data_IF_572848548607
#
_entry.id   IF_572848548607
#
_cell.length_a   1.000
_cell.length_b   1.000
_cell.length_c   1.000
_cell.angle_alpha   90.00
_cell.angle_beta   90.00
_cell.angle_gamma   90.00
#
_symmetry.space_group_name_H-M   'P 1'
#
loop_
_entity.id
_entity.type
_entity.pdbx_description
1 polymer ?
#
# COMPACT_ATOMS: atom_id res chain seq x y z
N UNK A 1 -18.74 -9.79 5.07
CA UNK A 1 -17.46 -8.76 5.20
C UNK A 1 -17.27 -8.19 6.35
N UNK A 2 -16.02 -8.68 6.35
CA UNK A 2 -15.20 -8.13 7.78
C UNK A 2 -14.24 -6.79 7.39
N UNK A 3 -14.11 -6.38 8.71
CA UNK A 3 -13.21 -4.97 8.32
C UNK A 3 -12.80 -4.24 9.52
N UNK A 4 -11.78 -3.18 9.27
CA UNK A 4 -10.70 -2.89 10.36
C UNK A 4 -12.15 -1.63 11.19
N UNK A 5 -12.13 -1.52 12.61
CA UNK A 5 -12.84 -0.67 13.49
C UNK A 5 -12.14 1.03 12.86
N UNK A 6 -12.92 1.70 12.37
CA UNK A 6 -12.22 3.50 11.86
C UNK A 6 -11.54 2.71 10.62
N UNK A 7 -11.08 1.83 9.87
CA UNK A 7 -9.84 1.86 9.07
C UNK A 7 -8.77 1.85 9.39
N UNK A 8 -8.48 1.50 10.44
CA UNK A 8 -6.90 1.45 11.45
C UNK A 8 -6.50 0.16 10.79
N UNK A 9 -5.28 -0.21 10.48
CA UNK A 9 -4.50 -0.92 10.66
C UNK A 9 -3.15 -0.78 11.04
N UNK A 10 -2.59 -1.37 12.51
CA UNK A 10 -1.48 -1.14 12.88
C UNK A 10 -0.65 -2.49 12.67
N UNK A 11 0.57 -2.30 12.25
CA UNK A 11 1.21 -3.73 11.27
C UNK A 11 2.72 -3.72 12.17
N UNK A 12 3.61 -4.25 12.09
CA UNK A 12 5.05 -4.66 12.33
C UNK A 12 5.32 -5.51 11.43
N UNK A 13 6.40 -5.61 11.21
CA UNK A 13 7.80 -6.42 10.32
C UNK A 13 8.51 -7.09 11.10
N UNK A 14 8.13 -8.31 10.56
CA UNK A 14 9.54 -9.35 10.96
C UNK A 14 10.31 -9.68 10.05
N UNK A 15 11.78 -9.32 10.01
CA UNK A 15 13.08 -10.35 8.77
C UNK A 15 13.38 -11.09 8.73
N UNK A 16 13.06 -11.48 10.05
CA UNK A 16 13.61 -13.01 9.94
C UNK A 16 13.32 -14.20 8.62
N UNK A 17 14.27 -15.06 8.62
CA UNK A 17 13.83 -15.33 6.67
C UNK A 17 13.94 -14.96 5.64
N UNK A 18 14.31 -13.30 5.91
CA UNK A 18 13.72 -12.56 4.52
C UNK A 18 15.49 -12.74 3.93
N UNK A 19 14.42 -13.31 2.21
CA UNK A 19 15.61 -13.27 1.22
C UNK A 19 17.30 -12.69 1.42
N UNK A 20 18.35 -13.18 1.62
CA UNK A 20 19.93 -12.85 1.27
C UNK A 20 19.70 -11.22 0.48
N UNK A 21 18.91 -11.05 -0.37
CA UNK A 21 18.84 -10.63 -2.08
C UNK A 21 18.40 -9.53 -1.88
N UNK A 22 17.73 -9.31 -0.83
CA UNK A 22 16.21 -8.02 -0.55
C UNK A 22 16.61 -7.36 1.18
N UNK A 23 17.36 -6.14 0.46
CA UNK A 23 17.53 -5.28 2.29
C UNK A 23 15.82 -5.08 3.21
N UNK A 24 16.54 -5.08 4.62
CA UNK A 24 15.13 -4.93 5.43
C UNK A 24 14.66 -3.39 4.92
N UNK A 25 15.53 -2.16 4.47
CA UNK A 25 14.95 -0.89 3.87
C UNK A 25 14.20 -1.21 2.73
N UNK A 26 14.56 -1.79 1.68
CA UNK A 26 14.02 -1.86 0.38
C UNK A 26 12.39 -3.00 0.90
N UNK A 27 12.25 -3.52 1.44
CA UNK A 27 11.28 -4.45 2.13
C UNK A 27 10.59 -3.59 2.58
N UNK A 28 10.55 -3.31 3.41
CA UNK A 28 9.57 -1.98 4.13
C UNK A 28 9.33 -0.71 3.68
N UNK A 29 9.86 -0.28 2.89
CA UNK A 29 9.53 1.03 1.24
C UNK A 29 8.46 -0.36 0.29
N UNK A 30 8.69 -1.27 0.40
CA UNK A 30 7.91 -1.98 -0.60
C UNK A 30 6.73 -2.46 0.03
N UNK A 31 6.52 -2.74 1.43
CA UNK A 31 5.25 -3.06 1.99
C UNK A 31 4.43 -1.27 2.22
N UNK A 32 5.74 -0.48 2.64
CA UNK A 32 5.08 0.66 2.92
C UNK A 32 4.10 1.78 1.76
N UNK A 33 4.72 1.22 0.41
CA UNK A 33 4.64 1.55 -1.13
C UNK A 33 3.16 0.60 -1.28
N UNK A 34 2.65 -0.68 -0.98
CA UNK A 34 1.87 -1.25 -1.30
C UNK A 34 0.70 -1.11 -0.31
N UNK A 35 0.98 -1.04 1.05
CA UNK A 35 -0.20 -0.28 1.85
C UNK A 35 -0.87 1.31 1.49
N UNK A 36 0.57 2.27 1.00
CA UNK A 36 -0.36 3.30 0.11
C UNK A 36 -0.94 3.33 -0.70
N UNK A 37 -0.61 2.42 -1.45
CA UNK A 37 -2.08 1.97 -3.10
C UNK A 37 -3.16 1.71 -2.34
N UNK A 38 -3.41 1.15 -1.35
CA UNK A 38 -4.98 1.15 -0.97
C UNK A 38 -5.60 2.29 -0.10
N UNK A 39 -4.72 3.35 0.90
CA UNK A 39 -4.84 4.40 1.30
C UNK A 39 -5.24 5.28 0.49
N UNK A 40 -4.62 5.22 -0.90
CA UNK A 40 -5.13 6.33 -2.17
C UNK A 40 -6.74 6.30 -2.67
N UNK A 41 -7.20 4.54 -2.15
CA UNK A 41 -8.33 4.50 -2.77
C UNK A 41 -9.52 4.21 -2.16
N UNK A 42 -9.11 3.80 -0.58
CA UNK A 42 -10.07 3.94 0.18
C UNK A 42 -9.60 4.14 1.14
N UNK A 43 -10.66 4.74 2.57
CA UNK A 43 -10.54 5.10 3.29
C UNK A 43 -10.10 4.41 4.45
N UNK A 44 -8.94 4.00 4.40
CA UNK A 44 -8.04 3.11 5.40
C UNK A 44 -6.63 3.84 5.73
N UNK A 45 -6.16 3.33 6.98
CA UNK A 45 -4.51 4.06 7.55
C UNK A 45 -3.97 2.90 7.72
N UNK A 46 -2.54 3.12 7.25
CA UNK A 46 -1.73 1.75 7.64
C UNK A 46 -0.97 2.51 8.79
N UNK A 47 -0.36 1.59 9.86
CA UNK A 47 0.43 2.13 10.80
C UNK A 47 1.60 1.46 10.94
N UNK A 48 3.06 1.53 10.79
CA UNK A 48 3.62 0.96 10.58
C UNK A 48 4.41 1.30 12.25
N UNK A 49 4.47 0.13 13.24
CA UNK A 49 4.59 0.16 14.33
C UNK A 49 5.81 -0.25 14.38
N UNK A 50 7.01 -0.73 13.68
CA UNK A 50 8.21 -1.18 14.00
C UNK A 50 8.60 -2.51 13.87
N UNK A 51 10.08 -3.11 13.81
CA UNK A 51 10.17 -4.16 13.82
C UNK A 51 9.68 -5.38 15.20
N UNK A 52 9.25 -6.47 14.62
CA UNK A 52 8.88 -7.49 15.69
C UNK A 52 9.99 -8.97 15.91
N UNK A 53 9.94 -9.62 16.85
CA UNK A 53 10.85 -10.62 16.34
C UNK A 53 9.66 -11.86 17.01
N UNK A 54 8.41 -11.79 16.83
CA UNK A 54 6.97 -12.68 16.99
C UNK A 54 6.94 -12.64 15.59
N UNK A 55 6.78 -14.45 15.10
CA UNK A 55 6.47 -14.60 13.78
C UNK A 55 5.21 -14.41 13.51
N UNK A 56 5.01 -14.08 11.90
CA UNK A 56 3.34 -14.10 11.66
C UNK A 56 2.77 -15.30 11.86
N UNK A 57 1.64 -15.24 12.48
CA UNK A 57 0.87 -16.61 12.77
C UNK A 57 -0.21 -17.21 11.89
N UNK A 58 0.02 -18.51 11.21
CA UNK A 58 -1.11 -19.21 10.06
C UNK A 58 -2.01 -20.10 10.86
N UNK A 59 -1.75 -20.31 11.99
CA UNK A 59 -2.66 -21.14 12.69
C UNK A 59 -4.08 -20.80 12.64
N UNK A 60 -4.84 -21.60 12.58
CA UNK A 60 -6.23 -21.23 12.46
C UNK A 60 -6.91 -21.27 13.94
N UNK A 61 -6.30 -21.41 14.73
CA UNK A 61 -6.70 -21.51 15.78
C UNK A 61 -7.04 -20.60 16.87
N UNK A 62 -8.31 -20.22 17.15
CA UNK A 62 -8.61 -19.02 18.06
C UNK A 62 -7.61 -18.77 19.10
N UNK A 63 -7.15 -19.95 19.98
CA UNK A 63 -6.27 -19.33 21.18
C UNK A 63 -4.93 -19.17 20.50
N UNK A 64 -4.50 -18.84 19.10
CA UNK A 64 -3.51 -18.45 19.02
C UNK A 64 -3.25 -16.80 18.39
N UNK A 65 -5.13 -16.18 18.39
CA UNK A 65 -5.30 -14.60 17.66
C UNK A 65 -4.30 -13.97 18.59
N UNK A 66 -3.40 -13.15 18.90
CA UNK A 66 -2.71 -12.45 19.57
C UNK A 66 -3.00 -10.70 19.58
N UNK A 67 -4.18 -10.36 18.24
CA UNK A 67 -4.31 -8.97 17.84
C UNK A 67 -2.92 -8.21 17.44
N UNK A 68 -1.73 -8.82 16.66
CA UNK A 68 -0.84 -8.22 16.50
C UNK A 68 -0.35 -8.44 14.98
N UNK A 69 -0.89 -7.64 14.24
CA UNK A 69 -0.26 -7.63 12.55
C UNK A 69 0.83 -7.93 12.55
N UNK A 70 1.44 -9.00 11.93
CA UNK A 70 3.12 -9.32 11.64
C UNK A 70 3.32 -9.30 9.66
N UNK A 71 4.03 -9.08 9.39
CA UNK A 71 4.26 -9.18 8.18
C UNK A 71 5.45 -9.28 8.68
N UNK A 72 5.64 -10.95 7.43
CA UNK A 72 7.12 -11.23 7.46
C UNK A 72 7.09 -12.33 6.77
N UNK A 73 8.27 -13.56 6.74
CA UNK A 73 8.43 -14.70 5.86
C UNK A 73 8.97 -16.05 6.54
N UNK A 74 8.00 -16.59 5.88
CA UNK A 74 8.28 -18.37 6.35
C UNK A 74 7.78 -19.52 5.50
N UNK A 75 8.47 -20.06 5.26
CA UNK A 75 8.50 -21.24 4.20
C UNK A 75 6.88 -22.38 4.53
N UNK A 76 6.26 -21.93 3.17
CA UNK A 76 4.40 -22.21 3.21
C UNK A 76 4.89 -23.75 3.09
N UNK A 77 3.95 -24.65 3.52
CA UNK A 77 3.53 -25.99 3.37
C UNK A 77 2.42 -26.33 3.31
N UNK A 78 2.28 -27.68 3.03
CA UNK A 78 0.77 -28.37 2.93
C UNK A 78 0.07 -27.83 1.39
N UNK A 79 -0.92 -27.70 1.54
CA UNK A 79 -1.63 -26.85 0.54
C UNK A 79 -1.33 -25.40 -0.34
N UNK A 80 -0.41 -24.60 1.04
CA UNK A 80 -0.05 -23.49 0.83
C UNK A 80 1.48 -23.38 0.22
N UNK A 81 1.89 -24.25 0.25
CA UNK A 81 3.66 -24.61 -0.52
C UNK A 81 4.08 -24.39 -1.51
N UNK A 82 2.36 -23.81 -2.89
CA UNK A 82 2.49 -23.11 -3.88
C UNK A 82 2.51 -21.76 -4.16
N UNK A 83 2.04 -21.03 -3.01
CA UNK A 83 1.53 -19.92 -3.16
C UNK A 83 2.92 -18.83 -2.87
N UNK A 84 2.61 -17.58 -3.52
CA UNK A 84 3.54 -16.88 -3.42
C UNK A 84 3.72 -16.21 -1.88
N UNK A 85 2.22 -15.89 -1.36
CA UNK A 85 1.78 -15.29 0.16
C UNK A 85 1.03 -15.96 0.64
N UNK A 86 0.73 -15.73 2.13
CA UNK A 86 -0.98 -16.32 2.77
C UNK A 86 -1.09 -15.19 3.38
N UNK A 87 -2.36 -14.34 4.01
CA UNK A 87 -2.50 -14.00 4.87
C UNK A 87 -3.98 -14.61 5.34
N UNK A 88 -3.63 -14.41 6.47
CA UNK A 88 -4.52 -15.25 7.51
C UNK A 88 -5.52 -14.28 8.72
N UNK A 89 -6.46 -14.18 8.79
CA UNK A 89 -6.98 -12.87 8.96
C UNK A 89 -8.41 -13.55 10.03
N UNK A 90 -8.27 -12.77 11.77
CA UNK A 90 -9.23 -13.46 12.40
C UNK A 90 -10.04 -12.16 12.75
N UNK A 91 -11.41 -12.63 12.74
CA UNK A 91 -12.94 -11.57 13.17
C UNK A 91 -13.44 -11.93 14.54
N UNK A 92 -14.38 -10.93 14.86
CA UNK A 92 -14.98 -11.00 15.67
C UNK A 92 -16.40 -10.21 14.84
N UNK A 93 -17.83 -10.95 14.64
CA UNK A 93 -18.60 -10.36 14.17
C UNK A 93 -17.84 -10.14 12.93
N UNK A 94 -18.48 -8.66 12.66
CA UNK A 94 -18.18 -7.47 11.26
C UNK A 94 -16.32 -7.34 11.80
N UNK A 95 -16.00 -6.98 12.45
CA UNK A 95 -14.86 -6.31 13.17
C UNK A 95 -13.27 -7.37 12.83
N UNK A 96 -12.55 -7.07 11.87
CA UNK A 96 -11.13 -7.66 11.71
C UNK A 96 -10.63 -7.37 13.39
N UNK A 97 -9.96 -8.30 13.65
CA UNK A 97 -9.02 -8.20 15.36
C UNK A 97 -7.71 -8.77 14.63
N UNK A 98 -7.23 -9.32 13.61
CA UNK A 98 -5.81 -9.82 13.72
C UNK A 98 -5.94 -10.39 12.08
N UNK A 99 -4.69 -9.87 11.72
CA UNK A 99 -4.05 -10.02 9.95
C UNK A 99 -3.00 -10.20 10.12
N UNK A 100 -2.10 -11.56 9.73
CA UNK A 100 -0.78 -11.76 9.74
C UNK A 100 -0.43 -11.97 7.78
N UNK A 101 0.60 -11.64 7.48
CA UNK A 101 1.04 -11.71 6.35
C UNK A 101 1.90 -12.75 6.29
N UNK A 102 2.49 -13.88 5.35
CA UNK A 102 3.53 -14.42 5.39
C UNK A 102 3.78 -14.60 3.57
N UNK A 103 5.15 -14.24 3.57
CA UNK A 103 5.90 -14.59 1.97
C UNK A 103 6.42 -15.40 2.01
N UNK A 104 6.53 -16.69 1.42
CA UNK A 104 6.57 -17.81 1.23
C UNK A 104 8.95 -17.55 0.39
N UNK A 105 9.01 -18.35 1.76
CA UNK A 105 10.73 -18.15 1.33
C UNK A 105 10.88 -19.59 0.57
N UNK A 106 10.20 -20.38 0.55
CA UNK A 106 10.70 -20.97 -1.16
C UNK A 106 10.92 -20.38 -2.91
N UNK A 107 10.54 -19.08 -2.78
CA UNK A 107 10.49 -18.49 -4.21
C UNK A 107 11.66 -17.57 -3.96
N UNK A 108 12.29 -17.69 -5.19
CA UNK A 108 12.76 -16.53 -5.45
C UNK A 108 12.01 -15.12 -5.48
N UNK A 109 12.51 -14.11 -4.82
CA UNK A 109 12.07 -12.56 -4.52
C UNK A 109 13.25 -11.88 -5.73
N UNK A 110 12.14 -10.86 -6.71
CA UNK A 110 12.45 -9.49 -7.01
C UNK A 110 12.13 -8.36 -5.80
N UNK A 111 12.95 -7.50 -6.12
CA UNK A 111 11.76 -6.62 -5.14
C UNK A 111 10.35 -6.17 -5.95
N UNK A 112 10.29 -6.52 -6.44
CA UNK A 112 9.19 -5.38 -7.37
C UNK A 112 8.10 -7.15 -7.67
N UNK A 113 8.32 -8.36 -7.64
CA UNK A 113 7.42 -9.37 -7.60
C UNK A 113 6.96 -9.13 -5.86
N UNK A 114 8.17 -8.64 -4.99
CA UNK A 114 7.62 -8.92 -3.33
C UNK A 114 6.67 -7.34 -3.35
N UNK A 115 6.91 -6.29 -4.14
CA UNK A 115 5.63 -5.95 -3.92
C UNK A 115 4.78 -5.87 -4.32
N UNK A 116 4.61 -6.75 -5.20
CA UNK A 116 3.46 -6.59 -5.90
C UNK A 116 2.16 -8.02 -5.59
N UNK A 117 2.62 -9.17 -4.71
CA UNK A 117 2.35 -9.79 -3.89
C UNK A 117 1.40 -9.40 -2.53
N UNK A 118 2.82 -8.65 -2.24
CA UNK A 118 2.30 -7.65 -0.95
C UNK A 118 1.08 -7.06 -1.02
N UNK A 119 1.28 -6.08 -2.39
CA UNK A 119 0.13 -5.57 -2.44
C UNK A 119 -1.51 -5.91 -2.63
N UNK A 120 -1.33 -7.61 -3.01
CA UNK A 120 -2.52 -8.96 -3.18
C UNK A 120 -2.87 -8.52 -1.65
N UNK A 121 -1.71 -9.07 -0.78
CA UNK A 121 -1.90 -10.12 0.87
C UNK A 121 -2.69 -8.78 1.43
N UNK A 122 -2.24 -7.56 1.65
CA UNK A 122 -2.75 -6.40 1.82
C UNK A 122 -4.14 -6.12 1.69
N UNK A 123 -4.60 -6.57 0.44
CA UNK A 123 -5.78 -6.56 0.19
C UNK A 123 -6.61 -7.60 1.14
N UNK A 124 -6.30 -8.89 1.33
CA UNK A 124 -6.81 -9.75 2.07
C UNK A 124 -6.75 -9.43 3.60
N UNK A 125 -5.79 -8.42 4.01
CA UNK A 125 -5.62 -8.42 5.19
C UNK A 125 -7.19 -6.88 5.78
N UNK A 126 -7.06 -6.43 4.57
CA UNK A 126 -8.09 -5.25 4.42
C UNK A 126 -9.38 -6.54 4.76
N UNK A 127 -9.68 -7.62 4.30
CA UNK A 127 -11.10 -8.09 4.38
C UNK A 127 -11.53 -8.60 2.94
N UNK A 128 -10.92 -8.22 1.97
CA UNK A 128 -11.58 -8.59 0.43
C UNK A 128 -10.95 -9.78 0.48
N UNK A 129 -11.89 -10.69 -0.21
CA UNK A 129 -11.96 -12.18 -1.24
C UNK A 129 -11.07 -11.65 -2.34
N UNK A 130 -10.89 -12.93 -2.89
CA UNK A 130 -9.96 -12.94 -4.37
C UNK A 130 -11.38 -12.09 -4.92
N UNK A 131 -11.24 -11.75 -6.38
CA UNK A 131 -11.71 -10.90 -7.68
C UNK A 131 -11.96 -11.54 -8.66
N UNK A 132 -13.10 -12.28 -8.93
CA UNK A 132 -13.37 -12.59 -10.33
C UNK A 132 -12.85 -11.58 -11.58
N UNK A 133 -12.30 -10.88 -11.25
CA UNK A 133 -11.93 -9.79 -12.54
C UNK A 133 -10.91 -9.75 -12.56
N UNK A 134 -10.12 -10.52 -13.92
CA UNK A 134 -8.02 -10.46 -14.18
C UNK A 134 -7.23 -9.48 -14.38
N UNK A 135 -7.89 -8.04 -14.11
CA UNK A 135 -7.66 -6.94 -14.41
C UNK A 135 -7.28 -6.36 -12.63
N UNK A 136 -7.86 -7.08 -11.69
CA UNK A 136 -7.79 -6.48 -10.39
C UNK A 136 -6.56 -7.35 -9.69
N UNK A 137 -5.82 -6.55 -9.18
CA UNK A 137 -4.86 -6.82 -7.98
C UNK A 137 -5.87 -8.53 -6.91
N UNK A 138 -6.28 -8.29 -6.74
CA UNK A 138 -7.33 -9.32 -6.15
C UNK A 138 -7.72 -10.32 -6.66
N UNK A 139 -7.05 -10.50 -8.30
CA UNK A 139 -7.50 -11.67 -9.19
C UNK A 139 -6.79 -13.15 -8.70
N UNK A 140 -7.16 -14.21 -8.12
CA UNK A 140 -6.21 -15.54 -7.95
C UNK A 140 -5.44 -15.43 -9.05
N UNK A 141 -4.10 -15.60 -9.93
CA UNK A 141 -3.23 -15.55 -10.35
C UNK A 141 -2.02 -16.20 -9.55
N UNK A 142 -1.58 -17.47 -10.59
CA UNK A 142 -0.21 -18.27 -10.32
C UNK A 142 0.70 -17.49 -10.47
N UNK A 143 0.28 -16.01 -11.24
CA UNK A 143 1.50 -15.53 -11.97
C UNK A 143 1.68 -14.07 -11.57
N UNK A 144 2.25 -13.70 -10.12
CA UNK A 144 2.04 -12.77 -9.31
C UNK A 144 3.43 -11.78 -9.94
N UNK A 145 4.48 -12.55 -10.94
CA UNK A 145 5.65 -12.04 -10.78
C UNK A 145 5.95 -10.85 -11.79
N UNK A 146 4.95 -9.74 -11.93
CA UNK A 146 5.21 -8.46 -13.01
C UNK A 146 4.81 -7.55 -12.08
N UNK A 147 5.62 -6.52 -12.24
CA UNK A 147 4.87 -5.52 -11.32
C UNK A 147 3.44 -4.84 -11.87
N UNK A 148 2.75 -5.31 -12.80
CA UNK A 148 1.21 -5.32 -12.62
C UNK A 148 0.49 -5.66 -11.72
N UNK A 149 0.85 -6.23 -10.98
CA UNK A 149 0.26 -6.62 -9.48
C UNK A 149 0.59 -5.68 -8.41
N UNK A 150 0.79 -4.74 -8.84
CA UNK A 150 1.31 -3.51 -7.60
C UNK A 150 0.05 -2.18 -7.69
N UNK A 151 -0.68 -2.16 -9.30
CA UNK A 151 -1.31 -0.83 -9.52
C UNK A 151 -2.60 -1.77 -9.66
N UNK A 152 -3.60 -1.28 -8.27
CA UNK A 152 -4.86 -1.30 -7.98
C UNK A 152 -5.78 -0.55 -8.87
N UNK A 153 -7.04 -1.25 -9.23
CA UNK A 153 -7.61 -1.53 -10.42
C UNK A 153 -9.04 -0.66 -10.22
N UNK A 154 -9.79 -0.75 -10.65
CA UNK A 154 -11.38 -0.26 -10.48
C UNK A 154 -12.34 -1.37 -9.52
N UNK A 155 -11.91 -2.38 -9.72
CA UNK A 155 -12.71 -3.32 -8.98
C UNK A 155 -12.35 -3.42 -7.42
N UNK A 156 -10.63 -3.48 -7.41
CA UNK A 156 -10.34 -3.50 -5.71
C UNK A 156 -10.29 -2.09 -5.16
N UNK A 157 -11.08 -1.06 -5.92
CA UNK A 157 -10.57 0.56 -5.53
C UNK A 157 -11.97 0.12 -4.96
N UNK A 158 -13.12 0.19 -5.97
CA UNK A 158 -14.63 -0.61 -5.39
C UNK A 158 -15.05 -1.55 -4.01
N UNK A 159 -14.18 -2.44 -4.06
CA UNK A 159 -14.28 -3.57 -2.99
C UNK A 159 -13.64 -2.94 -1.99
N UNK A 160 -12.44 -2.00 -1.52
CA UNK A 160 -12.02 -1.45 -0.23
C UNK A 160 -13.37 -0.14 0.03
N UNK A 161 -13.57 0.14 -1.17
CA UNK A 161 -14.59 1.32 -0.64
C UNK A 161 -16.01 0.64 -0.54
N UNK A 162 -16.10 -0.75 -0.23
CA UNK A 162 -17.57 -1.08 -0.02
C UNK A 162 -17.09 -1.14 1.65
N UNK A 163 -15.88 -1.81 1.93
CA UNK A 163 -15.44 -1.85 3.42
C UNK A 163 -15.54 -0.56 4.38
N UNK A 164 -15.19 0.45 3.63
CA UNK A 164 -14.39 1.98 4.57
C UNK A 164 -14.52 3.16 3.94
N UNK A 165 -15.39 3.12 2.92
CA UNK A 165 -15.98 4.28 2.06
C UNK A 165 -14.48 4.74 1.08
N UNK A 166 -15.41 5.00 -0.07
CA UNK A 166 -13.83 6.03 -0.75
C UNK A 166 -12.94 7.03 -0.15
N UNK A 167 -11.65 7.06 -0.61
CA UNK A 167 -10.77 8.45 -0.03
C UNK A 167 -11.70 9.69 -0.15
N UNK A 168 -11.76 10.24 0.85
CA UNK A 168 -12.03 11.22 0.53
C UNK A 168 -11.25 12.62 -0.29
N UNK A 169 -12.36 13.67 -0.75
CA UNK A 169 -11.48 14.59 -1.68
C UNK A 169 -10.54 15.50 -0.65
N UNK A 170 -11.08 15.41 0.58
CA UNK A 170 -9.97 16.35 1.49
C UNK A 170 -8.90 16.28 1.84
N UNK A 171 -8.95 14.33 2.17
CA UNK A 171 -7.40 13.12 2.48
C UNK A 171 -6.66 13.55 1.37
N UNK A 172 -7.60 13.54 -0.27
CA UNK A 172 -6.14 13.42 -1.43
C UNK A 172 -5.62 14.92 -1.35
N UNK A 173 -6.32 15.74 -1.19
CA UNK A 173 -6.13 17.39 -0.88
C UNK A 173 -4.76 17.54 -0.24
N UNK A 174 -4.92 16.96 1.23
CA UNK A 174 -4.17 17.14 2.28
C UNK A 174 -3.03 16.12 2.09
N UNK A 175 -2.94 14.97 1.86
CA UNK A 175 -1.71 14.56 0.60
C UNK A 175 -0.97 14.99 -0.01
N UNK A 176 -1.65 15.50 -1.19
CA UNK A 176 -0.80 16.20 -2.06
C UNK A 176 -0.17 17.66 -1.74
N UNK A 177 -0.92 18.44 -0.62
CA UNK A 177 -0.38 19.33 -0.40
C UNK A 177 0.95 19.39 0.57
N UNK A 178 0.81 18.19 1.35
CA UNK A 178 2.00 17.69 2.15
C UNK A 178 3.36 17.49 1.37
N UNK A 179 2.54 16.68 -0.15
CA UNK A 179 4.12 16.35 -1.14
C UNK A 179 4.65 17.31 -1.89
N UNK A 180 3.53 18.54 -1.78
CA UNK A 180 3.97 20.00 -2.14
C UNK A 180 4.76 20.51 -1.28
N UNK A 181 4.59 20.50 0.09
CA UNK A 181 5.94 21.00 1.13
C UNK A 181 6.68 20.37 1.36
N UNK A 182 6.81 18.89 0.89
CA UNK A 182 8.12 18.12 0.56
C UNK A 182 9.40 18.47 -0.46
N UNK A 183 8.44 18.50 -1.54
CA UNK A 183 9.12 18.04 -2.90
C UNK A 183 9.38 20.26 -3.00
N UNK A 184 8.21 20.97 -2.55
CA UNK A 184 8.43 22.59 -3.22
C UNK A 184 9.49 23.38 -1.89
N UNK A 185 10.08 22.69 -1.28
CA UNK A 185 11.02 23.22 -0.40
C UNK A 185 12.46 23.47 -0.69
N UNK A 186 12.43 23.16 -2.05
CA UNK A 186 13.39 22.56 -3.25
C UNK A 186 12.64 23.95 -4.12
N UNK A 187 11.71 23.75 -4.72
CA UNK A 187 10.91 24.83 -5.75
C UNK A 187 10.32 25.85 -5.42
N UNK A 188 9.53 27.05 -5.59
CA UNK A 188 9.23 28.05 -4.83
C UNK A 188 7.85 27.66 -3.88
N UNK A 189 8.04 28.50 -2.77
CA UNK A 189 6.89 28.61 -1.91
C UNK A 189 5.75 28.36 -2.42
N UNK A 190 5.21 28.76 -3.84
CA UNK A 190 4.28 28.98 -4.21
C UNK A 190 3.74 28.20 -5.89
N UNK A 191 2.87 28.11 -6.28
CA UNK A 191 2.47 27.43 -7.33
C UNK A 191 2.27 28.96 -8.26
N UNK A 192 2.50 29.01 -9.25
CA UNK A 192 2.55 29.98 -10.20
C UNK A 192 1.15 29.89 -11.25
N UNK A 193 0.71 28.87 -11.39
CA UNK A 193 -0.33 28.56 -12.18
C UNK A 193 -0.74 26.99 -11.69
N UNK A 194 -2.27 26.68 -11.76
CA UNK A 194 -2.53 25.13 -11.29
C UNK A 194 -4.11 25.13 -12.81
N UNK A 195 -4.02 23.78 -12.94
CA UNK A 195 -5.00 23.26 -13.93
C UNK A 195 -5.23 21.92 -13.84
N UNK A 196 -5.88 21.12 -14.55
CA UNK A 196 -6.49 20.09 -15.17
C UNK A 196 -5.45 19.80 -16.62
N UNK A 197 -5.34 18.73 -16.98
CA UNK A 197 -4.75 18.70 -18.33
C UNK A 197 -4.47 16.95 -18.39
N UNK A 198 -4.92 16.41 -19.57
CA UNK A 198 -5.18 15.26 -19.63
C UNK A 198 -5.13 14.27 -18.62
N UNK A 199 -6.31 14.41 -17.60
CA UNK A 199 -6.38 13.48 -15.96
C UNK A 199 -5.48 14.33 -15.42
N UNK A 200 -4.54 15.04 -15.24
CA UNK A 200 -3.25 15.53 -14.52
C UNK A 200 -4.04 16.68 -13.72
N UNK A 201 -4.47 16.20 -12.46
CA UNK A 201 -4.51 17.65 -11.81
C UNK A 201 -3.03 18.45 -11.17
N UNK A 202 -2.79 19.48 -11.78
CA UNK A 202 -1.42 19.94 -11.87
C UNK A 202 -1.17 21.39 -11.06
N UNK A 203 -0.27 21.93 -10.53
CA UNK A 203 0.67 23.26 -9.80
C UNK A 203 2.00 23.28 -10.87
N UNK A 204 1.95 24.64 -11.15
CA UNK A 204 3.38 24.81 -12.00
C UNK A 204 4.48 25.83 -11.39
N UNK A 205 5.72 25.62 -11.56
CA UNK A 205 6.19 26.47 -10.57
C UNK A 205 7.21 26.91 -11.72
N UNK A 206 7.32 28.62 -11.54
CA UNK A 206 7.62 29.18 -13.08
C UNK A 206 9.23 29.72 -12.98
N UNK A 207 9.71 29.52 -11.74
CA UNK A 207 11.01 29.68 -11.09
C UNK A 207 11.89 28.60 -11.25
N UNK A 208 11.23 27.34 -11.48
CA UNK A 208 11.81 26.40 -11.68
C UNK A 208 11.37 25.47 -12.99
N UNK A 209 10.53 26.20 -13.89
CA UNK A 209 9.75 25.35 -14.86
C UNK A 209 9.48 23.95 -14.67
N UNK A 210 8.74 23.93 -14.08
CA UNK A 210 8.41 22.36 -13.08
C UNK A 210 7.23 22.04 -12.88
N UNK A 211 6.76 21.08 -12.67
CA UNK A 211 5.10 20.53 -12.31
C UNK A 211 4.94 19.45 -11.09
N UNK A 212 4.62 19.95 -10.20
CA UNK A 212 3.53 19.22 -9.31
C UNK A 212 2.60 19.02 -9.51
N UNK A 213 2.14 16.98 -9.90
CA UNK A 213 0.58 16.45 -10.42
C UNK A 213 0.36 15.54 -9.56
N UNK A 214 -0.88 15.15 -9.37
CA UNK A 214 -1.67 13.91 -9.19
C UNK A 214 -2.68 13.76 -10.27
N UNK A 215 -2.45 12.36 -10.11
CA UNK A 215 -3.46 11.45 -11.42
C UNK A 215 -3.29 9.88 -10.81
N UNK A 216 -4.86 9.31 -10.52
CA UNK A 216 -4.79 8.42 -10.43
C UNK A 216 -4.40 7.74 -8.80
N UNK A 217 -4.31 8.96 -7.77
CA UNK A 217 -3.96 8.59 -6.58
C UNK A 217 -2.38 8.26 -6.80
N UNK A 218 -1.36 9.10 -7.99
CA UNK A 218 -0.25 8.93 -7.73
C UNK A 218 0.29 10.38 -7.69
N UNK A 219 1.38 10.99 -7.40
CA UNK A 219 2.15 12.33 -7.30
C UNK A 219 2.97 12.18 -8.20
N UNK A 220 3.26 13.10 -9.13
CA UNK A 220 4.33 12.80 -10.29
C UNK A 220 4.76 14.08 -10.22
N UNK A 221 6.11 14.45 -10.71
CA UNK A 221 6.99 15.44 -10.84
C UNK A 221 7.14 15.63 -12.54
N UNK A 222 7.61 17.02 -12.95
CA UNK A 222 8.14 17.00 -14.09
C UNK A 222 8.59 18.35 -14.07
N UNK A 223 10.19 18.02 -14.40
CA UNK A 223 11.31 19.40 -14.80
C UNK A 223 11.29 19.79 -15.99
N UNK A 224 12.07 21.20 -15.89
CA UNK A 224 12.34 21.98 -17.17
C UNK A 224 12.93 20.37 -18.31
N UNK A 225 13.16 19.33 -18.24
CA UNK A 225 13.47 18.41 -19.30
C UNK A 225 12.36 17.72 -19.53
N UNK A 226 11.31 17.92 -19.09
CA UNK A 226 9.91 17.23 -19.60
C UNK A 226 9.76 15.89 -19.40
N UNK A 227 10.88 15.39 -18.43
CA UNK A 227 10.48 13.62 -17.93
C UNK A 227 9.62 13.86 -16.75
N UNK A 228 8.42 13.26 -17.01
CA UNK A 228 7.64 13.09 -15.97
C UNK A 228 7.80 11.42 -14.68
N UNK A 229 8.14 11.84 -13.74
CA UNK A 229 8.87 11.24 -12.62
C UNK A 229 7.47 10.63 -11.50
N UNK A 230 7.82 9.14 -10.82
CA UNK A 230 6.19 9.18 -10.62
C UNK A 230 7.45 8.82 -8.95
N UNK A 231 6.20 10.05 -8.29
CA UNK A 231 6.90 10.31 -6.95
C UNK A 231 6.09 9.29 -5.80
N UNK A 232 5.64 8.43 -6.09
CA UNK A 232 4.40 7.56 -5.11
C UNK A 232 3.40 7.89 -4.91
N UNK A 233 2.80 7.19 -3.90
CA UNK A 233 0.59 7.78 -4.19
C UNK A 233 0.78 8.56 -2.97
N UNK A 234 -0.32 9.23 -3.11
CA UNK A 234 -1.04 10.76 -2.25
C UNK A 234 -1.42 9.30 -0.92
N UNK A 235 -1.58 8.33 -0.78
CA UNK A 235 -1.61 7.41 0.31
C UNK A 235 -0.35 7.12 1.22
N UNK A 236 0.77 7.23 0.16
CA UNK A 236 2.11 7.62 1.20
C UNK A 236 2.23 8.59 2.02
N UNK A 237 1.66 9.79 1.50
CA UNK A 237 2.07 11.06 2.47
C UNK A 237 0.78 11.48 3.35
N UNK A 238 -0.23 10.78 3.35
CA UNK A 238 -1.24 10.93 3.93
C UNK A 238 -1.13 10.53 5.55
N UNK A 239 -0.67 9.68 5.90
CA UNK A 239 0.39 9.36 7.30
C UNK A 239 1.16 10.81 7.96
N UNK A 240 1.76 11.48 7.05
CA UNK A 240 3.05 12.04 7.71
C UNK A 240 2.33 13.61 7.39
N UNK A 241 1.20 14.13 6.49
CA UNK A 241 0.34 15.07 6.60
C UNK A 241 -0.51 15.39 7.13
N UNK A 242 -1.22 13.91 7.93
CA UNK A 242 -2.16 14.26 9.10
C UNK A 242 -1.37 14.69 10.07
N UNK A 243 -0.28 14.13 10.69
CA UNK A 243 0.74 14.01 11.64
C UNK A 243 1.51 15.61 11.34
N UNK A 244 1.39 15.92 10.47
CA UNK A 244 2.13 17.84 10.76
C UNK A 244 1.13 18.67 10.28
N UNK A 245 -0.60 18.31 10.86
CA UNK A 245 -1.79 19.43 10.65
C UNK A 245 -2.00 19.40 9.37
N UNK A 246 -1.30 19.20 8.28
CA UNK A 246 -2.23 19.12 7.13
C UNK A 246 -3.68 18.96 6.85
#
# INVERSE_FOLDING_TARGET
QQSWAGGQLNWYYNPLNQPFNLSTASVLAAIQRAAARWSGMCNVTFNYMGLISSLPNLDGAASTVDRVNVFGWDLLQGESASYSGVTKSWWIGAGLIDADIVMNTAQFWTLADFEGVMTHEIGHALGLDHSDVPASVMYASPYHSTGYMATLRGDDANGCAALYGAATTADSNRAFNWAEAVYAQSLSPAASASGTLQGYYYRYYSNTQSYLGTRDGAVYYMGPDGVIQNMGSLGSYLPQARNAGY
#
